data_IF_897155769782
#
_entry.id   IF_897155769782
#
_cell.length_a   1.000
_cell.length_b   1.000
_cell.length_c   1.000
_cell.angle_alpha   90.00
_cell.angle_beta   90.00
_cell.angle_gamma   90.00
#
_symmetry.space_group_name_H-M   'P 1'
#
loop_
_entity.id
_entity.type
_entity.pdbx_description
1 polymer ?
#
# COMPACT_ATOMS: atom_id res chain seq x y z
N UNK A 1 27.57 -9.48 24.70
CA UNK A 1 26.75 -8.49 25.08
C UNK A 1 26.61 -7.24 23.99
N UNK A 2 25.83 -7.03 23.60
CA UNK A 2 25.14 -5.96 22.89
C UNK A 2 25.41 -5.07 21.66
N UNK A 3 25.20 -5.55 20.29
CA UNK A 3 24.69 -4.62 19.25
C UNK A 3 24.12 -5.58 18.54
N UNK A 4 23.25 -6.44 18.60
CA UNK A 4 22.20 -7.20 17.65
C UNK A 4 21.11 -6.36 17.63
N UNK A 5 20.79 -5.20 18.14
CA UNK A 5 20.00 -4.04 18.38
C UNK A 5 19.91 -2.85 17.62
N UNK A 6 19.80 -3.25 16.50
CA UNK A 6 18.94 -2.28 15.18
C UNK A 6 18.37 -2.31 14.23
N UNK A 7 17.58 -3.84 13.90
CA UNK A 7 16.68 -4.25 12.90
C UNK A 7 15.51 -3.42 13.54
N UNK A 8 15.22 -2.37 14.04
CA UNK A 8 14.35 -1.78 14.79
C UNK A 8 13.55 -1.17 13.42
N UNK A 9 12.36 -1.67 13.12
CA UNK A 9 11.03 -0.66 12.61
C UNK A 9 11.36 0.34 11.38
N UNK A 10 11.40 -0.30 10.53
CA UNK A 10 10.87 0.18 8.99
C UNK A 10 10.05 -0.62 8.11
N UNK A 11 9.11 -1.46 9.34
CA UNK A 11 8.14 -2.22 8.63
C UNK A 11 6.83 -1.82 8.00
N UNK A 12 7.50 -0.83 6.51
CA UNK A 12 6.45 -0.46 5.98
C UNK A 12 5.70 -1.18 5.67
N UNK A 13 4.11 -1.94 6.39
CA UNK A 13 3.51 -2.99 5.60
C UNK A 13 2.81 -2.41 4.99
N UNK A 14 3.22 -2.26 3.37
CA UNK A 14 2.05 -2.32 2.29
C UNK A 14 1.05 -2.99 2.22
N UNK A 15 1.04 -4.14 2.88
CA UNK A 15 -0.35 -4.39 3.06
C UNK A 15 -1.50 -3.97 3.59
N UNK A 16 -0.97 -3.33 4.60
CA UNK A 16 -1.87 -2.64 5.60
C UNK A 16 -2.66 -1.26 4.09
N UNK A 17 -2.09 -0.93 4.12
CA UNK A 17 -2.58 0.60 3.41
C UNK A 17 -3.25 -0.27 2.20
N UNK A 18 -2.60 -1.31 1.52
CA UNK A 18 -3.61 -2.14 0.32
C UNK A 18 -5.33 -2.57 1.20
N UNK A 19 -4.71 -3.26 2.33
CA UNK A 19 -6.00 -3.45 2.70
C UNK A 19 -7.24 -2.55 2.71
N UNK A 20 -6.58 -1.33 3.25
CA UNK A 20 -7.28 -0.19 3.82
C UNK A 20 -7.63 0.56 2.59
N UNK A 21 -7.12 1.02 1.49
CA UNK A 21 -7.58 1.22 0.26
C UNK A 21 -8.52 0.31 -0.13
N UNK A 22 -8.56 -1.10 -0.13
CA UNK A 22 -9.25 -1.92 -0.57
C UNK A 22 -10.72 -1.66 -0.06
N UNK A 23 -10.82 -1.57 1.91
CA UNK A 23 -12.12 -1.32 2.22
C UNK A 23 -13.15 0.10 1.76
N UNK A 24 -11.64 1.00 1.60
CA UNK A 24 -12.80 2.27 1.49
C UNK A 24 -13.18 1.93 -0.36
N UNK A 25 -12.75 1.38 -0.94
CA UNK A 25 -13.16 1.36 -2.46
C UNK A 25 -14.39 0.77 -2.42
N UNK A 26 -14.57 -0.59 -1.25
CA UNK A 26 -15.85 -1.39 -1.13
C UNK A 26 -17.06 -0.06 -0.48
N UNK A 27 -16.82 -0.01 0.67
CA UNK A 27 -17.44 1.19 1.05
C UNK A 27 -18.13 2.31 0.49
N UNK A 28 -17.41 3.22 -0.65
CA UNK A 28 -17.60 3.92 -1.08
C UNK A 28 -18.34 3.91 -2.60
N UNK A 29 -18.16 2.54 -2.89
CA UNK A 29 -18.86 1.70 -4.57
C UNK A 29 -17.92 2.25 -5.30
N UNK A 30 -16.37 2.71 -4.77
CA UNK A 30 -15.59 3.42 -6.22
C UNK A 30 -14.94 1.53 -7.26
N UNK A 31 -14.87 1.97 -7.85
CA UNK A 31 -13.92 0.50 -8.57
C UNK A 31 -13.06 0.94 -8.86
N UNK A 32 -11.51 1.90 -8.86
CA UNK A 32 -10.78 2.21 -9.15
C UNK A 32 -9.96 3.23 -7.63
N UNK A 33 -8.88 2.80 -7.62
CA UNK A 33 -7.91 3.06 -6.43
C UNK A 33 -6.20 3.31 -6.60
N UNK A 34 -5.80 4.39 -6.11
CA UNK A 34 -4.36 4.50 -6.32
C UNK A 34 -3.80 4.54 -4.96
N UNK A 35 -2.62 3.71 -4.93
CA UNK A 35 -1.59 3.78 -3.57
C UNK A 35 -0.42 4.70 -4.29
N UNK A 36 0.22 5.13 -3.10
CA UNK A 36 1.81 6.01 -3.93
C UNK A 36 2.33 5.88 -2.58
N UNK A 37 3.73 5.06 -3.00
CA UNK A 37 5.18 5.09 -2.48
C UNK A 37 5.67 6.32 -3.09
N UNK A 38 6.06 6.85 -2.31
CA UNK A 38 6.92 8.41 -2.73
C UNK A 38 8.54 7.82 -1.72
N UNK A 39 8.70 6.92 -1.61
CA UNK A 39 9.85 6.46 -1.25
C UNK A 39 11.04 5.60 -2.09
N UNK A 40 10.58 5.95 -3.63
CA UNK A 40 10.96 5.27 -5.10
C UNK A 40 11.51 6.62 -5.66
N UNK A 41 12.84 6.12 -6.29
CA UNK A 41 13.31 7.37 -7.06
C UNK A 41 12.63 7.85 -8.19
N UNK A 42 11.59 7.03 -9.04
CA UNK A 42 10.67 7.06 -10.27
C UNK A 42 9.14 6.76 -9.70
N UNK A 43 8.51 7.54 -9.83
CA UNK A 43 7.09 7.71 -9.27
C UNK A 43 5.97 6.63 -10.31
N UNK A 44 6.44 6.21 -11.27
CA UNK A 44 6.02 5.41 -12.23
C UNK A 44 6.35 4.14 -11.60
N UNK A 45 6.92 3.51 -10.38
CA UNK A 45 7.42 2.75 -9.83
C UNK A 45 6.90 2.93 -8.04
N UNK A 46 6.03 4.13 -7.91
CA UNK A 46 5.62 4.30 -6.83
C UNK A 46 4.13 4.33 -6.78
N UNK A 47 3.47 3.99 -8.01
CA UNK A 47 1.83 4.19 -7.93
C UNK A 47 1.96 2.59 -8.13
N UNK A 48 0.92 2.31 -7.34
CA UNK A 48 0.28 1.09 -7.42
C UNK A 48 -1.57 1.21 -7.27
N UNK A 49 -2.54 0.93 -8.70
CA UNK A 49 -3.64 0.18 -9.14
C UNK A 49 -4.37 -0.66 -8.56
N UNK A 50 -5.06 -0.20 -7.41
CA UNK A 50 -6.04 -1.62 -7.02
C UNK A 50 -7.51 -1.17 -8.18
N UNK A 51 -8.06 -2.28 -8.27
CA UNK A 51 -9.67 -2.53 -8.59
C UNK A 51 -10.32 -3.29 -7.75
N UNK A 52 -11.62 -2.02 -7.49
CA UNK A 52 -12.60 -2.98 -6.63
C UNK A 52 -13.55 -3.62 -7.81
N UNK A 53 -14.15 -5.14 -7.68
CA UNK A 53 -15.01 -5.48 -8.57
C UNK A 53 -15.02 -5.44 -9.99
N UNK A 54 -13.75 -6.65 -10.30
CA UNK A 54 -13.60 -6.95 -11.89
C UNK A 54 -15.00 -7.52 -12.85
N UNK A 55 -15.28 -7.98 -11.65
CA UNK A 55 -16.57 -9.41 -12.37
C UNK A 55 -17.74 -8.15 -13.07
N UNK A 56 -17.64 -8.04 -14.37
CA UNK A 56 -18.89 -7.73 -15.57
C UNK A 56 -18.67 -8.39 -16.41
#
# INVERSE_FOLDING_TARGET
>A
MAHERRIHSQIHRPFIHEALLLTYLKITGLQLGFLLNWNVILMKYGIKRMINNIER
#
